data_IF_100806781369
#
_entry.id   IF_100806781369
#
_cell.length_a   1.000
_cell.length_b   1.000
_cell.length_c   1.000
_cell.angle_alpha   90.00
_cell.angle_beta   90.00
_cell.angle_gamma   90.00
#
_symmetry.space_group_name_H-M   'P 1'
#
loop_
_entity.id
_entity.type
_entity.pdbx_description
1 polymer ?
#
# COMPACT_ATOMS: atom_id res chain seq x y z
N UNK A 1 -41.79 -49.55 30.93
CA UNK A 1 -41.46 -48.50 30.14
C UNK A 1 -39.90 -48.31 30.22
N UNK A 2 -39.15 -47.91 29.02
CA UNK A 2 -38.14 -47.39 29.26
C UNK A 2 -37.92 -46.01 29.73
N UNK A 3 -37.30 -45.73 31.11
CA UNK A 3 -36.93 -44.68 31.63
C UNK A 3 -36.08 -43.79 30.73
N UNK A 4 -36.11 -42.66 29.87
CA UNK A 4 -35.51 -41.83 29.51
C UNK A 4 -34.96 -40.59 30.33
N UNK A 5 -33.71 -41.08 30.74
CA UNK A 5 -32.61 -39.64 31.45
C UNK A 5 -32.99 -38.69 30.99
N UNK A 6 -33.03 -37.25 31.87
CA UNK A 6 -32.90 -35.91 31.51
C UNK A 6 -31.87 -35.64 30.65
N UNK A 7 -32.82 -35.26 29.12
CA UNK A 7 -31.18 -35.09 27.99
C UNK A 7 -30.53 -34.50 28.75
N UNK A 8 -29.25 -34.59 28.68
CA UNK A 8 -27.95 -33.92 28.92
C UNK A 8 -28.54 -32.02 27.99
N UNK A 9 -28.08 -30.95 28.96
CA UNK A 9 -28.42 -29.82 29.17
C UNK A 9 -26.89 -29.69 27.31
N UNK A 10 -27.37 -30.07 25.90
CA UNK A 10 -26.38 -29.38 25.51
C UNK A 10 -25.93 -27.53 25.45
N UNK A 11 -24.73 -27.61 26.11
CA UNK A 11 -24.10 -26.17 26.60
C UNK A 11 -23.66 -25.59 24.82
N UNK A 12 -24.80 -24.43 24.14
CA UNK A 12 -24.90 -23.82 23.44
C UNK A 12 -23.16 -23.53 23.08
N UNK A 13 -22.55 -23.89 21.80
CA UNK A 13 -21.28 -23.26 21.95
C UNK A 13 -21.01 -22.01 21.73
N UNK A 14 -20.71 -20.67 22.75
CA UNK A 14 -20.53 -20.03 22.38
C UNK A 14 -20.00 -19.32 21.24
N UNK A 15 -20.58 -17.87 20.87
CA UNK A 15 -20.14 -17.72 19.49
C UNK A 15 -19.34 -16.38 19.83
N UNK A 16 -18.34 -15.39 18.70
CA UNK A 16 -17.58 -14.60 18.50
C UNK A 16 -17.86 -13.95 17.25
N UNK A 17 -17.67 -12.80 17.56
CA UNK A 17 -17.56 -11.67 16.01
C UNK A 17 -16.59 -11.49 15.74
N UNK A 18 -15.88 -11.80 14.23
CA UNK A 18 -15.15 -11.72 13.21
C UNK A 18 -15.27 -10.79 12.29
N UNK A 19 -14.00 -10.22 11.98
CA UNK A 19 -14.34 -9.21 10.89
C UNK A 19 -14.41 -7.57 10.96
N UNK A 20 -13.60 -6.69 10.31
CA UNK A 20 -13.78 -4.76 10.50
C UNK A 20 -13.74 -4.59 9.54
N UNK A 21 -12.51 -4.70 8.73
CA UNK A 21 -12.97 -3.31 7.17
C UNK A 21 -12.29 -3.77 5.93
N UNK A 22 -12.86 -3.51 5.37
CA UNK A 22 -12.39 -3.57 3.92
C UNK A 22 -11.92 -1.58 3.50
N UNK A 23 -11.05 -1.59 2.47
CA UNK A 23 -10.80 -0.42 2.57
C UNK A 23 -9.78 -0.01 1.39
N UNK A 24 -10.00 1.21 0.96
CA UNK A 24 -9.24 1.59 -0.30
C UNK A 24 -7.61 2.30 0.15
N UNK A 25 -6.98 1.63 0.17
CA UNK A 25 -5.53 1.95 0.17
C UNK A 25 -5.33 2.54 -0.70
N UNK A 26 -5.60 4.03 -0.29
CA UNK A 26 -4.54 5.20 -1.78
C UNK A 26 -3.46 4.86 -1.87
N UNK A 27 -2.74 4.51 -0.68
CA UNK A 27 -1.49 4.75 -1.03
C UNK A 27 -0.40 3.88 -1.26
N UNK A 28 -1.62 2.56 -1.59
CA UNK A 28 -0.85 0.96 -1.92
C UNK A 28 -0.10 0.73 -1.12
N UNK A 29 0.43 1.03 0.59
CA UNK A 29 0.84 0.36 1.22
C UNK A 29 0.95 -0.62 1.90
N UNK A 30 -0.41 -1.22 2.27
CA UNK A 30 -0.96 -2.17 3.01
C UNK A 30 -1.06 -1.97 4.68
N UNK A 31 -1.07 -0.83 4.82
CA UNK A 31 -0.94 -0.05 5.93
C UNK A 31 -2.85 1.35 6.12
N UNK A 32 -3.35 0.54 6.76
CA UNK A 32 -4.76 1.53 7.29
C UNK A 32 -4.24 3.10 7.77
N UNK A 33 -4.49 3.78 6.57
CA UNK A 33 -3.88 5.51 6.76
C UNK A 33 -5.08 5.86 7.71
N UNK A 34 -4.44 7.19 7.96
CA UNK A 34 -5.91 8.05 8.21
C UNK A 34 -6.29 9.05 7.01
N UNK A 35 -7.75 8.52 7.01
CA UNK A 35 -8.12 9.50 5.85
C UNK A 35 -8.37 8.68 4.52
N UNK A 36 -8.02 7.33 4.85
CA UNK A 36 -8.29 6.38 3.76
C UNK A 36 -9.95 6.13 3.86
N UNK A 37 -10.77 5.75 2.70
CA UNK A 37 -12.12 5.55 3.02
C UNK A 37 -12.24 4.07 2.94
N UNK A 38 -13.07 4.14 3.60
CA UNK A 38 -13.40 2.24 3.21
C UNK A 38 -14.11 1.60 2.14
N UNK A 39 -14.42 0.55 1.81
CA UNK A 39 -14.32 0.38 0.25
C UNK A 39 -16.31 -0.36 1.12
N UNK A 40 -17.41 0.27 0.19
CA UNK A 40 -18.71 -0.31 0.23
C UNK A 40 -19.16 -1.19 -0.53
N UNK A 41 -19.99 -2.18 -0.19
CA UNK A 41 -20.66 -3.02 -1.06
C UNK A 41 -19.92 -3.99 -1.53
N UNK A 42 -18.37 -4.37 -0.63
CA UNK A 42 -17.59 -5.72 -1.35
C UNK A 42 -18.48 -7.09 -0.48
N UNK A 43 -18.22 -8.35 -1.41
CA UNK A 43 -19.19 -9.45 -1.11
C UNK A 43 -17.98 -9.64 -0.10
N UNK A 44 -18.23 -10.52 1.08
CA UNK A 44 -17.62 -11.02 2.04
C UNK A 44 -17.99 -12.20 2.53
N UNK A 45 -17.28 -13.22 2.33
CA UNK A 45 -17.75 -15.01 3.02
C UNK A 45 -16.54 -15.40 4.31
N UNK A 46 -17.32 -15.49 5.00
CA UNK A 46 -17.03 -16.35 6.04
C UNK A 46 -16.60 -18.21 5.48
N UNK A 47 -15.41 -18.49 5.91
CA UNK A 47 -15.22 -20.31 5.32
C UNK A 47 -14.54 -21.03 6.33
N UNK A 48 -14.84 -22.12 6.64
CA UNK A 48 -14.34 -22.88 7.32
C UNK A 48 -12.67 -23.56 6.89
N UNK A 49 -12.36 -24.35 7.86
CA UNK A 49 -10.85 -25.01 7.79
C UNK A 49 -10.79 -25.68 6.70
N UNK A 50 -12.10 -25.57 5.55
CA UNK A 50 -11.93 -26.55 4.76
C UNK A 50 -12.20 -25.64 2.83
N UNK A 51 -12.69 -24.41 3.13
CA UNK A 51 -12.81 -23.62 2.27
C UNK A 51 -14.05 -23.71 2.10
N UNK A 52 -15.21 -24.69 2.63
CA UNK A 52 -16.63 -24.32 2.73
C UNK A 52 -17.12 -22.93 3.45
N UNK A 53 -18.13 -22.28 2.60
CA UNK A 53 -18.60 -21.48 3.12
C UNK A 53 -19.42 -21.64 4.26
N UNK A 54 -19.52 -21.02 5.34
CA UNK A 54 -20.15 -21.33 6.79
C UNK A 54 -20.92 -20.42 6.95
N UNK A 55 -22.02 -19.98 7.05
CA UNK A 55 -22.86 -19.44 7.32
C UNK A 55 -23.48 -18.24 5.99
N UNK A 56 -23.81 -17.04 6.57
CA UNK A 56 -24.15 -16.36 5.13
C UNK A 56 -22.71 -15.31 4.73
N UNK A 57 -23.10 -14.79 3.25
CA UNK A 57 -22.23 -13.87 2.87
C UNK A 57 -22.99 -12.61 3.68
N UNK A 58 -22.12 -11.35 3.58
CA UNK A 58 -22.73 -9.83 3.67
C UNK A 58 -21.77 -9.20 2.66
N UNK A 59 -22.11 -8.21 2.61
CA UNK A 59 -21.56 -7.13 1.71
C UNK A 59 -21.30 -5.66 3.09
N UNK A 60 -19.62 -5.25 2.91
CA UNK A 60 -19.33 -3.83 3.63
C UNK A 60 -19.78 -2.54 3.84
N UNK A 61 -20.74 -2.29 4.33
CA UNK A 61 -21.41 -1.19 4.65
C UNK A 61 -20.45 0.06 3.97
N UNK A 62 -21.60 0.93 3.98
CA UNK A 62 -20.78 3.03 3.58
C UNK A 62 -19.49 2.73 4.14
N UNK A 63 -19.00 2.52 5.32
CA UNK A 63 -17.51 2.40 5.72
C UNK A 63 -16.99 1.53 5.36
N UNK A 64 -17.54 0.42 4.82
CA UNK A 64 -16.31 -0.40 4.58
C UNK A 64 -16.16 -1.40 5.67
N UNK A 65 -17.31 -1.39 6.79
CA UNK A 65 -17.14 -2.63 7.64
C UNK A 65 -17.64 -4.02 7.44
N UNK A 66 -17.49 -4.51 7.76
CA UNK A 66 -18.37 -6.11 7.90
C UNK A 66 -17.84 -6.43 9.62
N UNK A 67 -18.87 -7.86 9.27
CA UNK A 67 -19.02 -8.28 10.73
C UNK A 67 -19.67 -9.81 10.28
N UNK A 68 -19.27 -11.05 11.28
CA UNK A 68 -19.40 -12.33 11.01
C UNK A 68 -19.75 -12.78 12.87
N UNK A 69 -20.76 -13.51 12.82
CA UNK A 69 -20.68 -13.93 14.03
C UNK A 69 -21.13 -15.85 13.89
N UNK A 70 -19.41 -15.96 14.87
CA UNK A 70 -19.16 -17.44 14.43
C UNK A 70 -18.97 -18.21 15.69
N UNK A 71 -18.92 -19.15 15.85
CA UNK A 71 -18.94 -20.78 16.92
C UNK A 71 -17.35 -20.54 17.06
N UNK A 72 -17.13 -20.72 18.13
CA UNK A 72 -15.58 -20.54 18.80
C UNK A 72 -15.15 -21.97 18.68
N UNK A 73 -13.89 -22.13 18.97
CA UNK A 73 -13.39 -23.20 18.79
C UNK A 73 -13.32 -23.99 17.80
N UNK A 74 -13.63 -23.41 16.54
CA UNK A 74 -12.94 -24.19 15.22
C UNK A 74 -12.21 -22.80 14.26
N UNK A 75 -11.89 -23.28 13.73
CA UNK A 75 -11.16 -22.52 12.35
C UNK A 75 -11.77 -21.77 11.13
N UNK A 76 -11.31 -20.86 11.15
CA UNK A 76 -11.78 -20.06 9.35
C UNK A 76 -11.05 -19.35 9.05
N UNK A 77 -11.60 -18.67 8.04
CA UNK A 77 -11.14 -17.79 6.96
C UNK A 77 -11.63 -16.98 6.40
N UNK A 78 -11.55 -15.38 6.34
CA UNK A 78 -12.35 -14.65 5.14
C UNK A 78 -12.05 -14.68 3.99
N UNK A 79 -12.77 -14.60 3.18
CA UNK A 79 -13.00 -14.62 1.60
C UNK A 79 -13.17 -13.17 0.99
N UNK A 80 -12.61 -12.58 0.27
CA UNK A 80 -12.96 -10.66 0.06
C UNK A 80 -13.09 -10.92 -1.25
N UNK A 81 -14.16 -10.51 -2.22
CA UNK A 81 -14.37 -10.40 -3.65
C UNK A 81 -13.59 -9.34 -3.78
N UNK A 82 -12.64 -9.31 -5.06
CA UNK A 82 -11.96 -8.04 -5.70
C UNK A 82 -13.02 -7.54 -6.50
N UNK A 83 -12.97 -6.20 -6.28
CA UNK A 83 -13.85 -5.34 -7.30
C UNK A 83 -13.41 -5.33 -8.68
N UNK A 84 -13.92 -5.28 -9.89
CA UNK A 84 -13.16 -5.14 -11.18
C UNK A 84 -12.32 -3.15 -11.51
N UNK A 85 -11.23 -3.84 -11.19
CA UNK A 85 -10.48 -1.98 -11.62
C UNK A 85 -9.56 -2.14 -10.27
N UNK A 86 -9.68 -3.04 -9.36
CA UNK A 86 -8.79 -2.85 -7.76
C UNK A 86 -8.05 -4.30 -7.56
N UNK A 87 -6.75 -3.85 -7.07
CA UNK A 87 -6.21 -5.41 -6.81
C UNK A 87 -5.98 -4.98 -5.13
N UNK A 88 -5.53 -6.27 -4.87
CA UNK A 88 -5.11 -6.31 -3.05
C UNK A 88 -3.96 -5.88 -2.70
N UNK A 89 -4.09 -4.68 -1.55
CA UNK A 89 -2.48 -4.32 -0.81
C UNK A 89 -1.76 -5.31 -0.62
N UNK A 90 -0.43 -4.96 -0.33
CA UNK A 90 0.74 -6.05 0.63
C UNK A 90 -0.14 -7.05 1.88
N UNK A 91 -0.20 -8.23 1.38
CA UNK A 91 -0.24 -8.95 2.89
C UNK A 91 0.69 -8.49 3.84
N UNK A 92 0.06 -8.73 5.42
CA UNK A 92 0.90 -8.51 6.86
C UNK A 92 2.23 -7.17 6.50
N UNK A 93 1.64 -6.33 6.10
CA UNK A 93 2.93 -5.25 6.03
C UNK A 93 2.90 -3.98 7.26
N UNK A 94 3.83 -3.90 7.76
CA UNK A 94 3.70 -2.85 9.00
C UNK A 94 4.19 -3.15 10.10
N UNK A 95 3.53 -4.50 10.67
CA UNK A 95 3.82 -4.85 11.46
C UNK A 95 2.93 -4.63 13.15
N UNK A 96 1.63 -3.95 12.61
CA UNK A 96 0.36 -3.81 13.43
C UNK A 96 -0.55 -4.45 12.73
N UNK A 97 -0.77 -5.62 13.17
CA UNK A 97 -2.05 -6.49 13.19
C UNK A 97 -3.13 -5.91 13.65
N UNK A 98 -3.24 -5.10 13.46
CA UNK A 98 -4.93 -4.20 13.93
C UNK A 98 -5.25 -3.28 12.45
N UNK A 99 -4.02 -3.24 11.82
CA UNK A 99 -3.91 -2.20 10.74
C UNK A 99 -3.05 -2.40 9.12
N UNK A 100 -2.87 -3.67 9.39
CA UNK A 100 -2.28 -3.80 7.67
C UNK A 100 -3.58 -4.79 7.50
N UNK A 101 -3.13 -5.56 6.22
CA UNK A 101 -3.66 -6.07 5.15
C UNK A 101 -3.89 -7.85 5.52
N UNK A 102 -5.09 -8.55 6.13
CA UNK A 102 -4.76 -9.88 6.10
C UNK A 102 -4.40 -10.71 4.46
N UNK A 103 -5.67 -10.22 3.86
CA UNK A 103 -5.95 -10.94 2.87
C UNK A 103 -4.62 -10.67 1.89
N UNK A 104 -4.42 -12.74 1.73
CA UNK A 104 -3.34 -12.43 0.78
C UNK A 104 -4.45 -12.49 -0.94
N UNK A 105 -3.13 -11.56 -1.91
CA UNK A 105 -3.58 -11.42 -2.85
C UNK A 105 -3.54 -12.42 -4.15
N UNK A 106 -3.02 -13.50 -4.00
CA UNK A 106 -3.20 -15.31 -4.86
C UNK A 106 -4.39 -15.20 -4.65
N UNK A 107 -4.92 -15.26 -3.33
CA UNK A 107 -6.59 -16.66 -3.15
C UNK A 107 -7.59 -15.78 -2.90
N UNK A 108 -7.31 -14.44 -2.35
CA UNK A 108 -8.13 -13.61 -1.84
C UNK A 108 -8.89 -14.08 -1.03
N UNK A 109 -8.15 -14.57 -0.26
CA UNK A 109 -8.73 -15.37 1.82
C UNK A 109 -7.51 -14.65 2.87
N UNK A 110 -7.69 -14.39 3.86
CA UNK A 110 -6.98 -14.65 4.81
C UNK A 110 -6.07 -15.76 5.16
N UNK A 111 -5.31 -15.69 6.22
CA UNK A 111 -5.06 -17.29 6.92
C UNK A 111 -5.89 -17.84 7.41
N UNK A 112 -5.94 -19.00 7.87
CA UNK A 112 -6.88 -19.13 8.94
C UNK A 112 -6.41 -19.01 10.14
N UNK A 113 -7.49 -18.86 11.07
CA UNK A 113 -7.56 -18.40 12.72
C UNK A 113 -8.46 -19.04 13.37
N UNK A 114 -8.36 -18.64 14.82
CA UNK A 114 -9.18 -19.68 15.63
C UNK A 114 -10.20 -19.21 16.38
N UNK A 115 -11.56 -19.25 16.53
CA UNK A 115 -12.31 -18.62 16.97
C UNK A 115 -12.38 -18.66 18.07
N UNK A 116 -12.11 -17.44 19.12
CA UNK A 116 -11.48 -17.44 20.75
C UNK A 116 -12.90 -17.32 21.46
N UNK A 117 -13.25 -17.87 22.45
CA UNK A 117 -14.44 -17.33 23.21
C UNK A 117 -14.10 -16.11 23.97
N UNK A 118 -15.28 -15.15 23.59
CA UNK A 118 -14.84 -13.45 24.42
C UNK A 118 -14.13 -12.84 23.71
N UNK A 119 -13.53 -13.36 22.39
CA UNK A 119 -12.92 -12.04 21.64
C UNK A 119 -13.43 -12.09 20.69
N UNK A 120 -13.63 -10.96 20.69
CA UNK A 120 -14.36 -10.19 19.21
C UNK A 120 -12.82 -9.65 18.25
N UNK A 121 -12.71 -10.27 17.01
CA UNK A 121 -11.70 -9.92 16.18
C UNK A 121 -11.33 -9.02 15.71
N UNK A 122 -11.11 -8.39 15.86
CA UNK A 122 -11.11 -6.69 14.36
C UNK A 122 -9.74 -6.66 13.95
N UNK A 123 -9.10 -7.55 13.98
CA UNK A 123 -7.73 -7.39 12.87
C UNK A 123 -8.22 -7.68 11.04
N UNK A 124 -9.19 -8.62 11.13
CA UNK A 124 -9.53 -8.87 9.73
C UNK A 124 -9.68 -8.52 9.06
N UNK A 125 -8.88 -7.68 8.18
CA UNK A 125 -9.13 -6.48 6.71
C UNK A 125 -8.71 -6.73 5.85
N UNK A 126 -8.67 -6.05 4.94
CA UNK A 126 -8.54 -6.07 3.58
C UNK A 126 -8.47 -4.96 2.55
N UNK A 127 -6.99 -4.52 2.54
CA UNK A 127 -6.38 -3.22 1.62
C UNK A 127 -6.48 -3.24 0.01
N UNK A 128 -7.01 -2.70 -0.34
CA UNK A 128 -7.38 -2.90 -2.50
C UNK A 128 -6.90 -1.24 -2.42
N UNK A 129 -6.27 -0.94 -3.73
CA UNK A 129 -5.73 -0.02 -4.53
C UNK A 129 -6.34 -0.32 -5.91
N UNK A 130 -6.71 1.00 -6.28
CA UNK A 130 -7.44 0.87 -7.99
C UNK A 130 -5.80 0.61 -8.60
N UNK A 131 -6.11 -0.28 -9.77
CA UNK A 131 -5.39 -0.24 -10.79
C UNK A 131 -5.23 0.71 -11.55
N UNK A 132 -6.22 1.90 -11.75
CA UNK A 132 -5.82 3.06 -12.29
C UNK A 132 -4.77 3.71 -12.09
N UNK A 133 -4.50 3.60 -10.73
CA UNK A 133 -3.15 4.22 -10.00
C UNK A 133 -2.16 3.16 -10.25
N UNK A 134 -1.92 1.98 -11.12
CA UNK A 134 -0.85 1.40 -10.76
C UNK A 134 -0.13 0.58 -12.05
N UNK A 135 0.72 1.06 -12.54
CA UNK A 135 1.18 0.48 -14.10
C UNK A 135 2.23 -0.41 -13.73
N UNK A 136 2.36 -1.95 -14.05
CA UNK A 136 3.52 -3.25 -14.01
C UNK A 136 4.15 -3.02 -15.43
N UNK A 137 5.31 -3.05 -15.03
CA UNK A 137 6.40 -3.96 -15.97
C UNK A 137 7.31 -4.76 -15.85
N UNK A 138 7.77 -5.85 -16.60
CA UNK A 138 9.03 -6.16 -16.24
C UNK A 138 10.42 -5.90 -16.61
N UNK A 139 11.49 -5.95 -15.63
CA UNK A 139 12.88 -5.23 -16.02
C UNK A 139 13.46 -6.24 -15.66
N UNK A 140 14.91 -6.46 -17.19
CA UNK A 140 15.47 -7.52 -17.32
C UNK A 140 17.39 -6.90 -17.02
N UNK A 141 17.76 -8.06 -16.06
CA UNK A 141 19.40 -7.49 -15.76
C UNK A 141 20.27 -7.07 -17.21
N UNK A 142 19.55 -8.21 -18.56
CA UNK A 142 20.94 -7.82 -19.37
C UNK A 142 20.46 -6.26 -20.39
N UNK A 143 18.86 -5.86 -20.49
CA UNK A 143 18.27 -4.88 -21.41
C UNK A 143 18.21 -3.45 -20.59
N UNK A 144 17.82 -3.96 -18.43
CA UNK A 144 17.52 -2.79 -18.29
C UNK A 144 15.58 -2.96 -18.43
N UNK A 145 15.46 -1.72 -18.45
CA UNK A 145 13.98 -1.39 -19.14
C UNK A 145 13.33 -0.29 -18.31
N UNK A 146 12.01 0.12 -18.38
CA UNK A 146 11.80 1.14 -17.83
C UNK A 146 9.94 0.90 -17.55
N UNK A 147 9.70 1.44 -16.52
CA UNK A 147 8.09 1.36 -15.71
C UNK A 147 7.99 2.98 -16.02
N UNK A 148 6.66 3.51 -15.97
CA UNK A 148 6.08 4.89 -16.11
C UNK A 148 4.58 4.86 -15.39
N UNK A 149 4.74 5.59 -14.59
CA UNK A 149 3.15 6.14 -13.61
C UNK A 149 2.30 6.21 -14.82
N UNK A 150 0.71 5.89 -14.00
CA UNK A 150 0.24 5.74 -14.25
C UNK A 150 -0.37 6.92 -15.10
N UNK A 151 -0.33 7.73 -14.36
CA UNK A 151 -0.81 9.69 -15.40
C UNK A 151 0.25 9.91 -16.37
N UNK A 152 1.29 8.99 -16.82
CA UNK A 152 2.28 9.02 -17.26
C UNK A 152 3.54 10.17 -17.11
N UNK A 153 3.55 10.77 -16.27
CA UNK A 153 4.02 12.04 -15.33
C UNK A 153 5.24 11.74 -14.89
N UNK A 154 5.11 10.34 -14.17
CA UNK A 154 6.69 9.79 -13.68
C UNK A 154 7.43 8.63 -14.65
N UNK A 155 8.74 8.36 -14.80
CA UNK A 155 9.04 7.13 -15.26
C UNK A 155 10.64 7.10 -14.09
N UNK A 156 10.36 5.72 -14.23
CA UNK A 156 11.94 4.85 -13.41
C UNK A 156 12.36 3.99 -14.32
N UNK A 157 13.36 4.09 -14.81
CA UNK A 157 14.93 4.12 -15.94
C UNK A 157 15.40 3.33 -14.96
N UNK A 158 15.56 2.03 -15.31
CA UNK A 158 16.80 0.59 -14.91
C UNK A 158 17.88 0.47 -16.17
N UNK A 159 19.22 0.87 -15.59
CA UNK A 159 20.33 0.43 -16.95
C UNK A 159 20.38 -1.08 -16.40
N UNK A 160 20.91 -1.51 -17.71
CA UNK A 160 21.45 -2.74 -17.45
C UNK A 160 22.55 -3.52 -16.67
N UNK A 161 22.41 -4.36 -15.40
CA UNK A 161 22.61 -4.27 -13.85
C UNK A 161 22.21 -3.91 -12.93
N UNK A 162 21.03 -3.49 -13.00
CA UNK A 162 20.56 -2.60 -12.43
C UNK A 162 19.62 -3.58 -10.81
N UNK A 163 18.96 -5.08 -11.36
CA UNK A 163 18.49 -6.30 -11.20
C UNK A 163 19.29 -7.70 -11.58
N UNK A 164 19.03 -8.31 -10.58
CA UNK A 164 20.00 -9.70 -10.48
C UNK A 164 19.42 -10.33 -11.57
N UNK A 165 18.30 -10.24 -11.99
CA UNK A 165 17.39 -11.37 -12.81
C UNK A 165 15.64 -10.76 -13.70
N UNK A 166 14.88 -11.24 -13.89
CA UNK A 166 13.87 -10.95 -13.98
C UNK A 166 13.16 -10.23 -13.31
N UNK A 167 12.91 -9.24 -13.23
CA UNK A 167 12.26 -8.74 -11.68
C UNK A 167 10.71 -7.57 -12.65
N UNK A 168 9.91 -7.83 -11.41
CA UNK A 168 8.50 -7.05 -11.71
C UNK A 168 8.31 -6.54 -11.19
N UNK A 169 7.75 -4.91 -11.31
CA UNK A 169 8.08 -3.42 -11.36
C UNK A 169 6.95 -2.79 -11.25
N UNK A 170 6.37 -2.13 -9.96
CA UNK A 170 4.39 -1.86 -10.03
C UNK A 170 5.04 -0.39 -9.35
N UNK A 171 4.63 0.56 -10.34
CA UNK A 171 4.62 2.20 -9.89
C UNK A 171 3.50 2.54 -10.24
N UNK A 172 3.40 2.61 -8.69
CA UNK A 172 1.99 3.56 -8.19
C UNK A 172 2.07 5.25 -8.22
N UNK A 173 0.62 5.83 -8.87
CA UNK A 173 0.21 7.14 -8.47
C UNK A 173 -0.18 6.98 -6.95
N UNK A 174 0.54 7.87 -6.05
CA UNK A 174 -0.48 8.10 -4.62
C UNK A 174 -1.08 9.44 -4.93
N UNK A 175 -1.49 10.40 -5.47
CA UNK A 175 -1.97 11.76 -5.65
C UNK A 175 -1.08 12.42 -5.74
N UNK A 176 -2.29 13.81 -5.55
CA UNK A 176 -1.79 15.28 -5.53
C UNK A 176 -2.16 15.59 -4.56
N UNK A 177 -1.86 16.54 -3.80
CA UNK A 177 -2.33 16.92 -2.41
C UNK A 177 -3.28 18.38 -2.60
N UNK A 178 -4.35 18.27 -2.65
CA UNK A 178 -5.05 19.31 -2.56
C UNK A 178 -6.13 18.55 -1.63
N UNK A 179 -6.14 18.64 -0.48
CA UNK A 179 -6.86 18.42 0.86
C UNK A 179 -7.40 17.41 1.33
N UNK A 180 -6.18 16.33 0.89
CA UNK A 180 -6.24 15.12 1.21
C UNK A 180 -4.59 14.55 2.02
N UNK A 181 -4.92 14.50 3.22
CA UNK A 181 -3.60 14.48 4.16
C UNK A 181 -3.34 13.21 3.20
N UNK A 182 -1.89 13.41 2.67
CA UNK A 182 -0.97 12.10 2.48
C UNK A 182 -0.64 12.40 3.93
N UNK A 183 -0.93 11.09 5.15
CA UNK A 183 -0.20 10.52 6.33
C UNK A 183 0.96 10.57 6.42
N UNK A 184 1.97 11.02 5.54
CA UNK A 184 3.19 10.71 5.46
C UNK A 184 3.49 12.08 5.87
N UNK A 185 3.58 12.41 6.66
CA UNK A 185 3.92 13.67 7.71
C UNK A 185 4.09 14.83 6.82
N UNK A 186 3.18 15.74 6.94
CA UNK A 186 3.52 17.42 6.72
C UNK A 186 3.90 17.77 7.58
N UNK A 187 5.35 18.14 7.67
CA UNK A 187 5.71 19.34 8.31
C UNK A 187 5.16 20.35 8.19
N UNK A 188 4.64 21.01 8.82
CA UNK A 188 4.35 22.93 8.96
C UNK A 188 5.19 23.47 7.91
N UNK A 189 6.12 23.17 7.58
CA UNK A 189 6.85 23.92 6.60
C UNK A 189 6.56 23.59 5.11
N UNK A 190 6.43 22.13 4.63
CA UNK A 190 6.79 21.53 3.70
C UNK A 190 5.25 20.76 2.80
N UNK A 191 5.48 21.68 1.33
CA UNK A 191 4.22 21.08 0.51
C UNK A 191 4.73 20.07 -0.49
N UNK A 192 3.57 18.73 -0.77
CA UNK A 192 3.47 18.28 -1.45
C UNK A 192 3.31 18.24 -2.86
N UNK A 193 3.42 17.90 -3.65
CA UNK A 193 2.66 18.29 -5.11
C UNK A 193 2.22 16.64 -5.56
N UNK A 194 3.34 16.09 -6.27
CA UNK A 194 3.04 14.72 -6.51
C UNK A 194 3.62 13.60 -5.65
N UNK A 195 2.73 12.51 -5.46
CA UNK A 195 3.18 11.44 -4.36
C UNK A 195 3.38 10.28 -5.28
N UNK A 196 4.46 9.43 -5.36
CA UNK A 196 4.21 7.76 -5.91
C UNK A 196 4.98 6.98 -5.01
N UNK A 197 4.65 5.54 -5.42
CA UNK A 197 5.72 4.17 -5.30
C UNK A 197 5.97 3.71 -6.12
N UNK A 198 7.49 3.34 -5.88
CA UNK A 198 8.11 1.66 -6.57
C UNK A 198 8.24 0.62 -5.96
N UNK A 199 7.67 -0.45 -6.23
CA UNK A 199 8.03 -1.61 -5.67
C UNK A 199 8.70 -2.61 -6.88
N UNK A 200 9.48 -3.02 -6.67
CA UNK A 200 9.69 -4.35 -7.50
C UNK A 200 9.98 -5.99 -6.64
N UNK A 201 9.73 -6.77 -7.62
CA UNK A 201 9.93 -8.20 -6.62
C UNK A 201 10.63 -8.81 -7.61
N UNK A 202 11.13 -10.00 -7.02
CA UNK A 202 11.79 -11.06 -8.24
C UNK A 202 11.08 -11.71 -8.58
N UNK A 203 11.85 -12.69 -9.67
CA UNK A 203 11.05 -13.59 -10.73
C UNK A 203 10.23 -14.32 -10.15
N UNK A 204 10.68 -14.71 -8.46
CA UNK A 204 10.22 -16.39 -7.87
C UNK A 204 9.44 -15.28 -6.38
N UNK A 205 8.34 -13.66 -6.95
CA UNK A 205 7.94 -12.84 -5.51
C UNK A 205 8.55 -12.64 -4.55
N UNK A 206 9.57 -12.46 -4.52
CA UNK A 206 10.31 -11.39 -3.50
C UNK A 206 10.87 -9.85 -3.17
N UNK A 207 10.04 -9.62 -2.18
CA UNK A 207 10.62 -8.23 -2.34
C UNK A 207 11.90 -7.61 -2.69
N UNK A 208 12.35 -6.80 -3.42
CA UNK A 208 13.50 -6.33 -3.68
C UNK A 208 13.60 -5.14 -2.52
N UNK A 209 14.28 -4.73 -1.48
CA UNK A 209 15.13 -3.66 -0.89
C UNK A 209 16.21 -3.06 -1.28
N UNK A 210 16.45 -3.59 -2.27
CA UNK A 210 17.73 -2.11 -3.39
C UNK A 210 17.81 -3.00 -4.43
N UNK A 211 18.41 -2.05 -5.13
CA UNK A 211 18.56 -2.21 -6.83
C UNK A 211 20.53 -2.25 -6.64
N UNK A 212 20.95 -2.99 -7.39
CA UNK A 212 22.48 -3.25 -7.87
C UNK A 212 22.72 -2.48 -8.41
N UNK A 213 22.03 -0.98 -8.91
CA UNK A 213 22.97 -0.10 -9.42
C UNK A 213 21.56 1.29 -9.13
N UNK A 214 22.14 2.18 -9.34
CA UNK A 214 21.06 3.10 -9.36
C UNK A 214 20.57 3.44 -10.38
N UNK A 215 18.85 3.27 -10.03
CA UNK A 215 18.07 4.00 -11.12
C UNK A 215 17.61 5.14 -11.42
N UNK A 216 17.25 5.73 -12.75
CA UNK A 216 16.56 7.18 -12.85
C UNK A 216 15.72 7.24 -12.87
N UNK A 217 14.75 8.26 -11.87
CA UNK A 217 13.54 9.07 -11.59
C UNK A 217 13.81 9.86 -12.12
N UNK A 218 12.38 9.90 -13.65
CA UNK A 218 12.35 11.56 -14.10
C UNK A 218 10.54 11.49 -13.56
N UNK A 219 10.46 12.60 -12.86
CA UNK A 219 9.07 13.26 -12.76
C UNK A 219 8.99 14.88 -13.83
N UNK A 220 7.65 14.70 -14.49
CA UNK A 220 7.36 16.01 -15.08
C UNK A 220 6.18 16.47 -14.38
N UNK A 221 5.79 17.60 -14.34
CA UNK A 221 5.10 18.39 -13.47
C UNK A 221 4.29 19.81 -14.52
N UNK A 222 3.29 20.40 -13.95
CA UNK A 222 2.88 21.23 -14.77
C UNK A 222 2.72 22.14 -13.35
N UNK A 223 2.19 23.65 -13.95
CA UNK A 223 2.25 24.73 -12.86
C UNK A 223 0.91 24.77 -12.13
N UNK A 224 0.03 24.14 -12.83
CA UNK A 224 -1.12 23.30 -12.40
C UNK A 224 -1.40 22.46 -11.21
N UNK A 225 -0.57 21.83 -11.19
CA UNK A 225 -0.02 20.61 -10.24
C UNK A 225 1.04 21.34 -9.17
N UNK A 226 1.76 22.37 -9.07
CA UNK A 226 2.30 23.09 -8.76
C UNK A 226 1.32 24.26 -7.79
N UNK A 227 0.50 24.38 -8.21
CA UNK A 227 -0.35 25.50 -8.17
C UNK A 227 -1.71 25.17 -7.10
N UNK A 228 -2.13 23.81 -7.36
CA UNK A 228 -3.01 23.12 -6.56
C UNK A 228 -2.20 22.41 -5.28
N UNK A 229 -1.23 22.03 -5.47
CA UNK A 229 -0.95 22.11 -3.99
C UNK A 229 -0.36 23.47 -3.35
N UNK A 230 -0.28 24.31 -4.14
CA UNK A 230 0.03 25.57 -3.00
C UNK A 230 1.66 26.14 -3.48
N UNK A 231 2.05 25.41 -4.30
CA UNK A 231 3.81 25.77 -4.67
C UNK A 231 3.40 27.01 -5.78
N UNK A 232 4.67 27.81 -5.41
CA UNK A 232 4.50 29.18 -6.20
C UNK A 232 5.58 29.75 -6.53
N UNK A 233 7.06 28.81 -5.74
CA UNK A 233 8.40 29.16 -6.36
C UNK A 233 8.71 27.70 -6.76
N UNK A 234 8.75 27.18 -8.01
CA UNK A 234 9.82 26.32 -8.17
C UNK A 234 11.39 25.70 -8.13
N UNK A 235 11.86 27.23 -7.58
CA UNK A 235 13.39 27.08 -7.38
C UNK A 235 13.31 26.40 -6.24
N UNK A 236 12.32 26.21 -5.09
CA UNK A 236 12.27 25.46 -4.33
C UNK A 236 12.23 23.90 -4.08
N UNK A 237 11.66 23.38 -5.22
CA UNK A 237 11.28 22.21 -5.54
C UNK A 237 12.84 20.83 -4.94
N UNK A 238 12.13 20.08 -4.28
CA UNK A 238 13.45 18.90 -4.29
C UNK A 238 12.36 17.78 -4.42
N UNK A 239 13.21 16.45 -5.08
CA UNK A 239 12.87 15.36 -5.03
C UNK A 239 13.04 14.94 -3.82
N UNK A 240 11.92 14.45 -3.19
CA UNK A 240 12.00 13.51 -1.78
C UNK A 240 11.43 12.40 -1.40
N UNK A 241 12.52 11.14 -0.48
CA UNK A 241 12.33 9.92 -0.87
C UNK A 241 11.39 10.23 0.78
N UNK A 242 10.85 8.84 1.38
CA UNK A 242 10.21 8.45 2.08
C UNK A 242 10.86 7.88 3.30
N UNK A 243 11.56 7.98 4.81
CA UNK A 243 12.01 6.98 5.17
C UNK A 243 11.27 6.65 6.01
N UNK A 244 10.70 5.25 6.25
CA UNK A 244 10.41 4.57 7.16
C UNK A 244 10.18 4.55 8.32
N UNK A 245 11.96 4.47 8.83
CA UNK A 245 11.85 4.11 10.36
C UNK A 245 11.67 5.47 11.02
N UNK A 246 12.27 7.11 10.20
CA UNK A 246 12.03 8.06 10.84
C UNK A 246 10.38 8.68 10.52
N UNK A 247 9.76 7.91 10.16
CA UNK A 247 8.67 8.78 9.25
C UNK A 247 8.68 10.30 8.43
N UNK A 248 9.72 10.25 7.91
CA UNK A 248 10.22 12.07 7.50
C UNK A 248 10.73 11.63 6.10
N UNK A 249 10.18 12.72 4.90
CA UNK A 249 10.61 13.21 3.69
C UNK A 249 12.19 13.38 4.03
N UNK A 250 12.63 12.84 3.29
CA UNK A 250 14.57 13.03 3.08
C UNK A 250 14.58 13.65 1.93
N UNK A 251 15.10 14.85 1.88
CA UNK A 251 15.46 15.59 0.32
C UNK A 251 16.84 14.66 -0.42
N UNK A 252 16.38 14.43 -1.36
CA UNK A 252 17.87 14.00 -2.31
C UNK A 252 18.15 15.17 -2.87
N UNK A 253 17.57 16.61 -3.35
CA UNK A 253 18.24 17.25 -4.01
C UNK A 253 19.41 18.03 -3.29
N UNK A 254 21.03 18.39 -3.93
CA UNK A 254 21.71 17.99 -4.98
C UNK A 254 21.92 16.41 -4.71
N UNK A 255 22.08 15.74 -5.80
CA UNK A 255 22.54 14.00 -5.44
C UNK A 255 23.06 14.10 -7.32
N UNK A 256 24.34 13.20 -7.16
CA UNK A 256 25.16 12.90 -8.42
C UNK A 256 24.10 12.68 -9.58
N UNK A 257 24.08 12.84 -10.24
CA UNK A 257 23.21 12.35 -11.64
C UNK A 257 21.36 12.97 -11.53
N UNK A 258 21.29 13.83 -10.32
CA UNK A 258 20.15 14.51 -10.43
C UNK A 258 20.05 15.76 -10.90
N UNK A 259 18.99 16.52 -11.44
CA UNK A 259 18.33 18.03 -11.90
C UNK A 259 17.30 18.19 -11.57
N UNK A 260 16.94 19.35 -11.52
CA UNK A 260 15.98 20.41 -11.51
C UNK A 260 15.91 21.30 -12.77
N UNK A 261 15.25 21.43 -13.60
CA UNK A 261 14.92 21.81 -14.81
C UNK A 261 13.82 22.68 -15.00
N UNK A 262 13.48 23.98 -14.23
CA UNK A 262 12.13 24.62 -14.19
C UNK A 262 11.88 25.22 -15.19
N UNK A 263 12.06 24.83 -16.91
CA UNK A 263 12.14 25.45 -18.06
C UNK A 263 11.46 24.48 -19.12
N UNK A 264 11.73 23.19 -18.45
CA UNK A 264 11.04 21.93 -19.21
C UNK A 264 9.95 21.18 -18.02
N UNK A 265 9.58 21.63 -16.71
CA UNK A 265 9.31 22.07 -15.85
C UNK A 265 9.23 19.89 -15.14
N UNK A 266 10.86 19.52 -15.10
CA UNK A 266 10.99 18.32 -14.89
C UNK A 266 12.41 18.47 -14.06
N UNK A 267 11.91 17.19 -13.52
CA UNK A 267 13.36 17.18 -11.63
C UNK A 267 13.59 15.31 -12.17
N UNK A 268 14.51 14.94 -12.68
CA UNK A 268 15.23 14.12 -12.06
C UNK A 268 16.21 13.39 -11.03
N UNK A 269 16.04 12.50 -11.02
CA UNK A 269 16.61 11.99 -8.99
C UNK A 269 17.47 10.72 -9.83
N UNK A 270 18.43 10.39 -9.22
CA UNK A 270 19.06 9.28 -9.06
C UNK A 270 19.37 8.38 -7.93
N UNK A 271 18.51 7.07 -7.70
CA UNK A 271 18.72 6.39 -6.59
C UNK A 271 18.45 4.81 -6.94
N UNK A 272 18.54 4.06 -5.60
CA UNK A 272 19.44 3.11 -5.47
C UNK A 272 18.37 1.64 -4.90
N UNK A 273 16.69 2.46 -4.29
CA UNK A 273 15.83 1.43 -3.69
C UNK A 273 14.49 1.37 -4.21
N UNK A 274 13.74 0.43 -4.32
CA UNK A 274 12.23 1.37 -4.15
C UNK A 274 11.59 1.65 -3.09
N UNK A 275 10.29 1.72 -2.73
CA UNK A 275 9.73 2.82 -2.40
C UNK A 275 9.09 4.06 -2.45
N UNK A 276 8.38 4.79 -1.78
CA UNK A 276 7.56 6.17 -1.57
C UNK A 276 8.84 7.69 -1.78
N UNK A 277 8.07 7.88 -3.37
CA UNK A 277 8.91 9.33 -3.16
C UNK A 277 7.58 10.31 -3.62
N UNK A 278 8.42 11.63 -3.39
CA UNK A 278 7.49 13.03 -4.25
C UNK A 278 8.32 14.15 -4.41
N UNK A 279 7.55 15.02 -4.95
CA UNK A 279 7.75 16.29 -5.54
C UNK A 279 7.43 17.04 -4.28
N UNK A 280 8.55 18.12 -4.01
CA UNK A 280 7.96 18.93 -2.57
C UNK A 280 8.78 20.23 -2.74
N UNK A 281 7.75 21.07 -2.19
CA UNK A 281 8.54 22.84 -2.41
C UNK A 281 7.72 23.48 -1.17
N UNK A 282 7.86 24.83 -1.49
CA UNK A 282 7.51 25.89 -0.53
C UNK A 282 7.79 26.13 1.42
N UNK A 283 9.27 25.23 0.96
CA UNK A 283 9.51 24.76 2.43
C UNK A 283 10.80 24.64 2.78
N UNK A 284 11.20 25.14 3.88
CA UNK A 284 12.48 25.09 4.65
C UNK A 284 12.86 23.55 4.70
N UNK A 285 13.79 22.83 4.16
CA UNK A 285 14.59 21.94 4.25
C UNK A 285 15.33 21.84 5.22
N UNK A 286 15.28 21.36 6.41
CA UNK A 286 16.03 21.57 7.43
C UNK A 286 17.17 20.24 7.26
N UNK A 287 18.14 20.76 6.67
CA UNK A 287 19.32 19.79 6.11
C UNK A 287 20.06 19.08 7.13
N UNK A 288 18.99 18.21 7.06
CA UNK A 288 19.94 17.34 8.31
C UNK A 288 20.78 16.29 7.24
N UNK A 289 22.41 17.12 7.02
CA UNK A 289 23.30 16.12 6.96
C UNK A 289 24.73 16.16 7.78
N UNK A 290 24.85 15.19 8.38
CA UNK A 290 26.14 14.78 7.22
C UNK A 290 25.88 12.78 7.41
N UNK A 291 26.59 12.81 6.57
CA UNK A 291 27.44 11.67 5.92
C UNK A 291 26.49 9.90 5.79
N UNK A 292 26.68 9.05 4.75
CA UNK A 292 27.85 8.88 4.25
C UNK A 292 27.97 7.90 2.63
N UNK A 293 28.37 8.73 2.25
CA UNK A 293 28.59 7.61 0.14
C UNK A 293 29.46 6.52 0.65
N UNK A 294 28.86 5.71 0.48
CA UNK A 294 29.53 4.34 0.34
C UNK A 294 29.25 3.49 -0.98
#
# INVERSE_FOLDING_TARGET
GFWAGPAANISSIPNTTLGNLVWEDTNANGIQDTGEPGMAGVLVKLLDANGVQVGGATTTDSSGQYSFTAPVGAQYRIFVALPDGYAFSAQDWGGDDAKDSDVDPATSQTALFWAVNGVTDTSLDAGMYSTTNASSGQVDNTQGGSVTSPDGNAQASFPPGAVDGLTNVVFLQLGTVQGRTAVLAQSASQTTALIYKLEATSADGTPLTAFNLPITLTVNYTDADLQAAGITDETTLNFAVWDEAQSVWMPLLPCEGCSLDTTANQVVASYDKPGTFALIGDGQFDVYLPLVIR
#
